data_IF_647366979686
#
_entry.id   IF_647366979686
#
_cell.length_a   1.000
_cell.length_b   1.000
_cell.length_c   1.000
_cell.angle_alpha   90.00
_cell.angle_beta   90.00
_cell.angle_gamma   90.00
#
_symmetry.space_group_name_H-M   'P 1'
#
loop_
_entity.id
_entity.type
_entity.pdbx_description
1 polymer ?
#
# COMPACT_ATOMS: atom_id res chain seq x y z
N UNK A 1 20.25 -1.70 -5.31
CA UNK A 1 18.96 -1.57 -4.43
C UNK A 1 17.68 -1.62 -4.53
N UNK A 2 17.44 -2.28 -4.04
CA UNK A 2 15.82 -2.75 -4.44
C UNK A 2 15.05 -1.95 -3.99
N UNK A 3 13.98 -1.60 -4.91
CA UNK A 3 12.81 -0.47 -4.30
C UNK A 3 11.84 -0.85 -4.73
N UNK A 4 10.73 -1.20 -3.50
CA UNK A 4 9.40 -1.44 -3.49
C UNK A 4 8.60 -0.49 -4.14
N UNK A 5 7.84 -0.74 -5.17
CA UNK A 5 7.31 0.20 -5.32
C UNK A 5 5.48 0.68 -5.09
N UNK A 6 4.94 1.14 -4.84
CA UNK A 6 3.42 1.42 -5.09
C UNK A 6 2.42 1.96 -6.05
N UNK A 7 1.32 1.96 -5.74
CA UNK A 7 0.04 2.55 -6.86
C UNK A 7 0.15 4.51 -6.61
N UNK A 8 0.68 5.13 -5.97
CA UNK A 8 0.54 6.58 -5.79
C UNK A 8 1.71 6.69 -4.17
N UNK A 9 1.60 7.74 -3.68
CA UNK A 9 2.67 8.60 -2.74
C UNK A 9 2.50 7.32 -1.48
N UNK A 10 3.26 6.77 -1.02
CA UNK A 10 3.21 5.94 0.12
C UNK A 10 2.86 6.74 1.84
N UNK A 11 1.69 7.42 1.34
CA UNK A 11 1.92 8.21 2.86
C UNK A 11 -0.10 8.14 2.59
N UNK A 12 -0.69 8.42 4.25
CA UNK A 12 -1.86 8.33 4.79
C UNK A 12 -1.79 9.44 5.52
N UNK A 13 -2.89 10.18 6.00
CA UNK A 13 -2.65 11.41 6.50
C UNK A 13 -4.25 10.85 7.29
N UNK A 14 -3.87 11.52 8.76
CA UNK A 14 -4.61 11.93 10.14
C UNK A 14 -4.78 12.45 10.90
N UNK A 15 -5.14 13.65 11.61
CA UNK A 15 -4.73 15.00 12.79
C UNK A 15 -4.67 13.79 13.93
N UNK A 16 -5.88 13.26 14.45
CA UNK A 16 -5.53 12.90 15.86
C UNK A 16 -5.65 10.96 15.58
N UNK A 17 -5.34 10.81 16.62
CA UNK A 17 -5.42 9.03 16.62
C UNK A 17 -6.91 8.07 15.96
N UNK A 18 -6.73 7.23 14.87
CA UNK A 18 -7.58 6.51 14.33
C UNK A 18 -7.64 7.17 13.09
N UNK A 19 -8.01 8.56 12.65
CA UNK A 19 -8.07 8.90 11.72
C UNK A 19 -7.84 8.62 10.42
N UNK A 20 -6.10 8.21 10.42
CA UNK A 20 -5.48 7.16 9.20
C UNK A 20 -6.22 6.37 8.56
N UNK A 21 -6.95 5.39 9.64
CA UNK A 21 -7.61 4.67 8.81
C UNK A 21 -9.11 4.82 8.05
N UNK A 22 -9.49 5.93 8.45
CA UNK A 22 -10.44 6.75 7.62
C UNK A 22 -9.76 7.56 5.73
N UNK A 23 -8.39 7.23 5.97
CA UNK A 23 -7.49 7.73 4.80
C UNK A 23 -7.38 6.95 3.87
N UNK A 24 -9.16 6.59 3.11
CA UNK A 24 -9.57 5.18 2.20
C UNK A 24 -8.15 5.11 0.90
N UNK A 25 -8.39 6.34 0.38
CA UNK A 25 -6.91 6.07 -0.37
C UNK A 25 -5.48 5.66 0.14
N UNK A 26 -5.21 6.86 1.14
CA UNK A 26 -3.76 6.31 1.61
C UNK A 26 -3.41 5.06 2.10
N UNK A 27 -4.72 4.57 2.79
CA UNK A 27 -4.57 3.22 3.32
C UNK A 27 -4.86 2.12 2.13
N UNK A 28 -5.05 1.99 1.51
CA UNK A 28 -5.08 1.49 -0.17
C UNK A 28 -4.09 1.53 -0.92
N UNK A 29 -3.08 2.36 -1.07
CA UNK A 29 -1.63 2.73 -0.94
C UNK A 29 -0.96 2.04 0.17
N UNK A 30 -0.83 2.43 1.13
CA UNK A 30 -0.01 1.25 2.32
C UNK A 30 -0.21 -0.03 1.88
N UNK A 31 -1.71 -0.65 1.37
CA UNK A 31 -2.21 -2.25 1.15
C UNK A 31 -1.38 -2.72 0.19
N UNK A 32 -1.25 -1.58 -1.27
CA UNK A 32 -0.41 -1.89 -2.00
C UNK A 32 1.50 -2.05 -2.19
N UNK A 33 1.46 -0.91 -0.96
CA UNK A 33 3.00 -1.81 -0.40
C UNK A 33 3.43 -2.63 0.23
N UNK A 34 2.81 -3.13 1.16
CA UNK A 34 2.81 -3.68 1.79
C UNK A 34 2.99 -5.61 0.71
N UNK A 35 2.12 -5.43 0.17
CA UNK A 35 1.74 -6.36 -1.05
C UNK A 35 2.85 -6.74 -2.01
N UNK A 36 3.36 -5.57 -2.64
CA UNK A 36 4.31 -5.47 -3.16
C UNK A 36 5.97 -5.91 -2.47
N UNK A 37 5.75 -5.41 -1.27
CA UNK A 37 7.06 -5.62 -0.14
C UNK A 37 6.81 -7.81 0.51
N UNK A 38 5.78 -8.33 0.36
CA UNK A 38 5.57 -9.49 0.40
C UNK A 38 5.92 -10.35 -0.38
N UNK A 39 5.47 -9.75 -1.59
CA UNK A 39 6.22 -10.19 -3.11
C UNK A 39 7.48 -10.35 -3.08
N UNK A 40 8.41 -9.48 -2.87
CA UNK A 40 9.43 -9.05 -2.86
C UNK A 40 10.29 -10.36 -2.04
N UNK A 41 9.97 -9.99 -0.65
CA UNK A 41 10.46 -11.26 0.35
C UNK A 41 10.44 -12.40 -0.07
N UNK A 42 9.18 -12.59 -1.02
CA UNK A 42 9.13 -14.24 -1.29
C UNK A 42 9.54 -14.33 -2.11
N UNK A 43 9.88 -13.69 -3.25
CA UNK A 43 10.65 -14.05 -4.17
C UNK A 43 12.24 -14.07 -3.32
N UNK A 44 12.69 -13.62 -3.09
CA UNK A 44 13.92 -13.60 -2.01
C UNK A 44 14.19 -14.95 -1.22
N UNK A 45 12.86 -15.32 -0.81
CA UNK A 45 13.44 -16.35 0.55
C UNK A 45 13.16 -17.50 -0.19
N UNK A 46 12.25 -17.47 -1.79
CA UNK A 46 12.23 -19.21 -2.59
C UNK A 46 12.19 -19.11 -4.05
N UNK A 47 12.47 -17.72 -4.58
CA UNK A 47 12.48 -17.72 -5.81
C UNK A 47 11.50 -17.70 -7.00
N UNK A 48 10.20 -17.50 -6.13
CA UNK A 48 8.57 -17.50 -6.70
C UNK A 48 7.86 -16.90 -5.62
N UNK A 49 7.27 -16.17 -5.87
CA UNK A 49 5.89 -15.48 -5.56
C UNK A 49 4.56 -15.46 -6.57
N UNK A 50 3.42 -15.21 -5.94
CA UNK A 50 2.48 -14.84 -6.43
C UNK A 50 1.82 -14.00 -6.60
N UNK A 51 1.41 -13.22 -7.51
CA UNK A 51 0.97 -11.38 -7.65
C UNK A 51 -0.47 -11.84 -6.97
N UNK A 52 -0.52 -10.36 -5.93
CA UNK A 52 -1.47 -10.24 -5.07
C UNK A 52 -2.77 -9.49 -5.84
N UNK A 53 -4.19 -9.71 -5.64
CA UNK A 53 -5.21 -9.46 -6.10
C UNK A 53 -5.06 -7.87 -6.08
N UNK A 54 -5.17 -7.06 -7.41
CA UNK A 54 -5.43 -5.69 -7.35
C UNK A 54 -6.46 -5.10 -6.93
N UNK A 55 -6.49 -4.26 -5.56
CA UNK A 55 -7.77 -3.25 -5.30
C UNK A 55 -8.05 -2.40 -6.16
N UNK A 56 -9.54 -2.45 -6.70
CA UNK A 56 -9.61 -1.05 -7.79
C UNK A 56 -9.62 0.36 -6.90
N UNK A 57 -8.78 1.11 -7.69
CA UNK A 57 -8.46 2.92 -7.19
C UNK A 57 -9.40 3.23 -6.72
N UNK A 58 -9.25 3.55 -5.28
CA UNK A 58 -10.44 4.43 -4.59
C UNK A 58 -9.90 6.34 -4.18
N UNK A 59 -9.95 6.68 -5.20
CA UNK A 59 -9.40 8.29 -4.80
C UNK A 59 -10.09 8.80 -3.42
N UNK A 60 -9.61 9.72 -2.94
CA UNK A 60 -10.25 10.02 -1.36
C UNK A 60 -9.85 11.95 -1.49
N UNK A 61 -10.40 12.79 -1.26
CA UNK A 61 -9.84 14.14 -0.80
C UNK A 61 -10.22 14.44 0.33
N UNK A 62 -9.18 14.91 1.38
CA UNK A 62 -8.59 14.11 2.69
C UNK A 62 -9.44 15.90 3.34
N UNK A 63 -9.23 16.91 2.54
CA UNK A 63 -9.69 17.91 2.84
C UNK A 63 -11.37 17.90 2.70
N UNK A 64 -12.18 17.81 3.93
CA UNK A 64 -13.43 18.55 3.76
C UNK A 64 -13.78 19.55 4.84
#
# INVERSE_FOLDING_TARGET
>A
MPIVTSQYWNIAYGRTEGQSALDTEGMQTMRRLADNMSVMLKMYATGKAEQPEIEPWAPMHFIR
#
